data_IF_774974172247
#
_entry.id   IF_774974172247
#
_cell.length_a   1.000
_cell.length_b   1.000
_cell.length_c   1.000
_cell.angle_alpha   90.00
_cell.angle_beta   90.00
_cell.angle_gamma   90.00
#
_symmetry.space_group_name_H-M   'P 1'
#
loop_
_entity.id
_entity.type
_entity.pdbx_description
1 polymer ?
#
# COMPACT_ATOMS: atom_id res chain seq x y z
N UNK A 1 4.98 -5.65 8.10
CA UNK A 1 5.96 -5.37 7.43
C UNK A 1 6.99 -5.32 8.05
N UNK A 2 8.16 -5.98 7.65
CA UNK A 2 9.15 -5.13 8.22
C UNK A 2 9.97 -4.40 7.52
N UNK A 3 10.18 -3.15 8.37
CA UNK A 3 10.66 -2.21 7.91
C UNK A 3 11.96 -1.58 8.61
N UNK A 4 13.20 -1.42 7.54
CA UNK A 4 14.17 -0.86 7.67
C UNK A 4 14.47 -0.08 7.08
N UNK A 5 15.39 1.02 7.80
CA UNK A 5 15.59 2.51 7.08
C UNK A 5 17.14 2.51 7.35
N UNK A 6 17.75 3.00 6.69
CA UNK A 6 19.37 3.89 7.03
C UNK A 6 18.98 5.22 6.74
N UNK A 7 19.80 5.82 7.17
CA UNK A 7 20.10 7.37 6.56
C UNK A 7 21.57 7.44 7.46
N UNK A 8 22.11 8.25 6.17
CA UNK A 8 23.76 8.84 6.39
C UNK A 8 23.52 10.50 6.30
N UNK A 9 24.51 10.93 7.42
CA UNK A 9 24.35 12.35 7.72
C UNK A 9 26.04 12.79 7.68
N UNK A 10 26.10 13.77 7.12
CA UNK A 10 27.05 14.35 7.39
C UNK A 10 27.29 15.68 7.74
N UNK A 11 27.95 15.43 8.57
CA UNK A 11 27.84 16.40 10.02
C UNK A 11 29.24 17.64 10.07
N UNK A 12 29.31 18.89 9.97
CA UNK A 12 30.48 19.44 9.80
C UNK A 12 31.12 19.43 11.11
N UNK A 13 30.57 19.78 12.07
CA UNK A 13 30.94 19.43 13.49
C UNK A 13 30.53 18.35 14.15
N UNK A 14 31.12 17.61 15.29
CA UNK A 14 30.79 16.80 16.08
C UNK A 14 29.65 17.64 17.14
N UNK A 15 28.76 17.24 17.37
CA UNK A 15 27.40 17.55 17.91
C UNK A 15 26.87 16.21 18.82
N UNK A 16 25.91 16.50 19.95
CA UNK A 16 24.94 15.99 20.25
C UNK A 16 23.58 16.56 19.65
N UNK A 17 22.71 15.36 19.14
CA UNK A 17 21.63 15.52 18.54
C UNK A 17 20.60 15.06 18.90
N UNK A 18 18.89 15.69 19.20
CA UNK A 18 18.12 14.46 19.40
C UNK A 18 17.59 14.54 18.29
N UNK A 19 16.98 13.39 17.51
CA UNK A 19 17.06 12.78 16.44
C UNK A 19 15.46 12.31 16.42
N UNK A 20 14.57 12.81 15.87
CA UNK A 20 12.93 12.35 15.33
C UNK A 20 12.62 11.42 14.56
N UNK A 21 12.13 10.41 14.46
CA UNK A 21 11.39 9.48 13.28
C UNK A 21 9.83 10.20 13.48
N UNK A 22 9.11 10.50 12.89
CA UNK A 22 7.61 10.79 12.78
C UNK A 22 6.97 9.82 12.14
N UNK A 23 5.92 9.89 12.42
CA UNK A 23 5.14 8.74 12.34
C UNK A 23 3.32 8.57 12.54
N UNK A 24 2.56 9.08 11.37
CA UNK A 24 1.36 9.27 11.61
C UNK A 24 0.89 7.64 12.57
N UNK A 25 -0.55 8.40 13.08
CA UNK A 25 -1.27 7.43 13.51
C UNK A 25 -2.00 6.36 12.60
N UNK A 26 -2.44 5.50 13.36
CA UNK A 26 -2.74 4.13 12.57
C UNK A 26 -4.42 3.89 12.32
N UNK A 27 -5.09 5.05 12.34
CA UNK A 27 -6.70 5.14 12.26
C UNK A 27 -6.57 5.90 11.13
N UNK A 28 -7.91 5.33 10.24
CA UNK A 28 -8.56 6.20 9.49
C UNK A 28 -9.08 7.78 10.04
N UNK A 29 -8.57 8.58 9.52
CA UNK A 29 -9.12 9.80 9.92
C UNK A 29 -10.29 9.95 9.15
N UNK A 30 -11.53 9.65 9.67
CA UNK A 30 -12.87 10.06 9.36
C UNK A 30 -13.11 11.26 9.04
N UNK A 31 -13.26 12.00 8.24
CA UNK A 31 -13.50 13.29 7.82
C UNK A 31 -14.60 13.64 8.83
N UNK A 32 -14.44 13.47 10.28
CA UNK A 32 -15.47 14.51 10.85
C UNK A 32 -15.23 15.63 11.18
N UNK A 33 -15.57 16.97 10.79
CA UNK A 33 -15.52 17.85 10.89
C UNK A 33 -15.07 19.18 12.00
N UNK A 34 -14.32 20.08 11.95
CA UNK A 34 -13.55 20.52 12.58
C UNK A 34 -13.51 20.96 13.58
N UNK A 35 -14.98 20.91 14.43
CA UNK A 35 -15.67 21.31 15.43
C UNK A 35 -15.46 20.07 16.41
N UNK A 36 -15.28 19.21 15.92
CA UNK A 36 -15.07 17.58 16.74
C UNK A 36 -13.92 17.02 17.13
N UNK A 37 -12.84 17.49 16.83
CA UNK A 37 -11.15 17.45 17.34
C UNK A 37 -11.59 17.17 18.55
N UNK A 38 -11.88 17.85 19.72
CA UNK A 38 -11.90 18.04 21.39
C UNK A 38 -12.42 16.37 21.98
N UNK A 39 -13.16 16.07 20.98
CA UNK A 39 -13.23 14.52 21.72
C UNK A 39 -12.92 13.37 20.97
N UNK A 40 -12.02 13.34 19.73
CA UNK A 40 -11.08 12.57 19.22
C UNK A 40 -9.80 12.49 20.09
N UNK A 41 -9.08 10.85 20.03
CA UNK A 41 -8.41 10.52 20.79
C UNK A 41 -7.58 9.84 19.55
N UNK A 42 -6.21 9.84 19.88
CA UNK A 42 -5.08 9.80 19.16
C UNK A 42 -4.99 8.41 18.84
N UNK A 43 -5.01 7.25 18.02
CA UNK A 43 -4.82 5.95 17.31
C UNK A 43 -3.38 5.45 18.16
N UNK A 44 -3.84 4.59 18.82
CA UNK A 44 -2.37 3.35 18.94
C UNK A 44 -1.00 3.81 17.28
N UNK A 45 0.03 3.29 17.71
CA UNK A 45 0.89 3.34 16.94
C UNK A 45 0.49 1.52 16.33
N UNK A 46 0.39 1.48 15.03
CA UNK A 46 0.85 -0.15 14.82
C UNK A 46 2.19 -0.48 14.52
N UNK A 47 3.09 0.22 15.23
CA UNK A 47 4.78 -0.34 14.94
C UNK A 47 4.81 -1.01 16.50
N UNK A 48 5.29 -1.87 16.41
CA UNK A 48 5.83 -3.10 17.16
C UNK A 48 7.91 -2.93 17.11
N UNK A 49 8.17 -3.80 18.28
CA UNK A 49 9.58 -3.69 18.51
C UNK A 49 10.87 -2.84 17.36
N UNK A 50 10.12 -1.05 17.72
CA UNK A 50 10.85 -0.48 17.38
C UNK A 50 12.52 -0.15 17.81
N UNK A 51 13.46 -0.17 16.93
CA UNK A 51 14.59 -0.54 17.37
C UNK A 51 15.62 0.88 16.42
N UNK A 52 16.51 1.27 17.38
CA UNK A 52 17.44 2.00 17.09
C UNK A 52 18.99 2.33 17.03
N UNK A 53 19.69 2.21 16.01
CA UNK A 53 21.26 2.38 16.31
C UNK A 53 22.16 3.21 15.63
N UNK A 54 23.03 4.13 16.36
CA UNK A 54 23.92 5.68 15.68
C UNK A 54 25.10 5.08 15.52
N UNK A 55 25.91 4.80 14.80
CA UNK A 55 27.17 4.76 14.21
C UNK A 55 27.35 3.17 14.65
N UNK A 56 26.42 1.87 14.28
CA UNK A 56 26.04 0.72 15.02
C UNK A 56 26.10 0.44 16.45
N UNK A 57 25.90 1.47 17.34
CA UNK A 57 25.70 0.96 18.80
C UNK A 57 24.11 1.74 19.18
N UNK A 58 23.25 0.39 19.69
CA UNK A 58 21.96 0.60 19.91
C UNK A 58 21.42 2.04 20.94
N UNK A 59 20.63 3.10 20.59
CA UNK A 59 20.33 3.57 21.69
C UNK A 59 18.89 3.39 21.96
N UNK A 60 18.65 4.21 23.24
CA UNK A 60 17.45 3.85 23.56
C UNK A 60 16.40 4.76 22.96
N UNK A 61 15.45 4.77 22.43
CA UNK A 61 14.31 5.11 21.62
C UNK A 61 12.73 5.45 22.92
N UNK A 62 12.54 6.95 23.09
CA UNK A 62 11.34 7.15 23.93
C UNK A 62 10.26 7.55 22.21
N UNK A 63 9.06 7.29 22.72
CA UNK A 63 7.77 7.42 22.03
C UNK A 63 6.77 8.49 22.39
N UNK A 64 6.41 9.68 21.93
CA UNK A 64 5.26 10.45 22.60
C UNK A 64 4.68 10.92 21.15
N UNK A 65 2.90 11.95 21.34
CA UNK A 65 2.81 12.23 20.35
C UNK A 65 3.53 13.49 20.16
N UNK A 66 3.51 14.05 18.88
CA UNK A 66 4.53 14.98 18.07
C UNK A 66 4.32 16.48 18.61
N UNK A 67 2.89 16.92 18.98
CA UNK A 67 2.34 18.17 19.73
C UNK A 67 3.05 18.46 20.95
N UNK A 68 3.33 16.69 21.78
CA UNK A 68 3.90 17.16 23.45
C UNK A 68 5.61 16.80 23.13
N UNK A 69 6.34 16.52 22.35
CA UNK A 69 7.28 17.03 21.92
C UNK A 69 7.80 17.83 21.75
N UNK A 70 6.46 18.56 20.73
CA UNK A 70 7.12 20.29 20.18
C UNK A 70 6.84 21.14 20.94
N UNK A 71 6.21 21.04 22.04
CA UNK A 71 4.97 22.01 22.59
C UNK A 71 6.70 22.01 24.17
N UNK A 72 7.79 21.12 24.15
CA UNK A 72 8.61 21.38 24.93
C UNK A 72 9.93 22.45 24.05
N UNK A 73 9.76 23.44 22.76
CA UNK A 73 10.21 24.09 22.24
C UNK A 73 11.86 23.18 21.37
N UNK A 74 11.56 22.09 21.01
CA UNK A 74 12.99 21.25 20.65
C UNK A 74 12.99 21.50 18.81
N UNK A 75 12.06 22.33 18.28
CA UNK A 75 12.36 23.01 16.80
C UNK A 75 11.66 24.12 16.78
N UNK A 76 12.09 25.03 15.37
CA UNK A 76 11.63 26.23 15.54
C UNK A 76 10.23 26.40 15.23
N UNK A 77 9.83 27.25 15.44
CA UNK A 77 8.19 27.94 15.63
C UNK A 77 7.80 27.88 14.60
N UNK A 78 8.33 28.34 13.32
CA UNK A 78 7.79 27.91 12.19
C UNK A 78 7.43 26.27 11.49
N UNK A 79 8.66 25.42 12.14
CA UNK A 79 8.11 24.39 11.52
C UNK A 79 7.03 23.47 13.04
N UNK A 80 7.00 23.99 14.08
CA UNK A 80 6.16 23.83 15.04
C UNK A 80 5.00 23.96 14.51
N UNK A 81 4.25 25.14 14.14
CA UNK A 81 3.28 25.99 13.51
C UNK A 81 2.33 25.06 11.99
N UNK A 82 3.49 24.44 11.44
CA UNK A 82 3.38 23.50 10.22
C UNK A 82 2.61 22.01 10.96
N UNK A 83 3.59 21.18 11.93
CA UNK A 83 3.27 20.35 12.04
C UNK A 83 1.44 20.13 12.63
N UNK A 84 1.57 21.56 13.57
CA UNK A 84 0.33 21.51 14.60
C UNK A 84 -0.53 21.61 13.43
N UNK A 85 -0.85 22.51 12.35
CA UNK A 85 -1.42 22.61 11.68
C UNK A 85 -1.86 21.41 11.04
N UNK A 86 -1.02 20.06 10.70
CA UNK A 86 -1.23 19.30 10.11
C UNK A 86 -1.85 18.16 10.74
N UNK A 87 -1.59 18.25 11.85
CA UNK A 87 -2.20 17.48 13.34
C UNK A 87 -4.27 18.27 13.75
N UNK A 88 -4.55 19.08 12.96
CA UNK A 88 -5.70 19.49 12.69
C UNK A 88 -6.35 18.25 11.77
N UNK A 89 -5.94 17.43 11.28
CA UNK A 89 -6.46 16.11 10.66
C UNK A 89 -6.33 15.02 11.35
N UNK A 90 -5.38 14.41 11.78
CA UNK A 90 -4.95 13.16 12.33
C UNK A 90 -3.47 13.59 13.19
N UNK A 91 -3.56 12.69 14.03
CA UNK A 91 -2.51 12.88 15.21
C UNK A 91 -0.96 12.07 14.40
N UNK A 92 0.18 12.86 15.30
CA UNK A 92 1.55 12.00 14.79
C UNK A 92 1.99 11.93 15.93
N UNK A 93 2.85 10.71 15.90
CA UNK A 93 3.48 9.81 17.56
C UNK A 93 5.29 9.97 16.38
N UNK A 94 5.96 10.68 17.58
CA UNK A 94 7.84 10.80 17.22
C UNK A 94 8.20 9.66 17.79
N UNK A 95 9.15 8.79 17.38
CA UNK A 95 10.35 8.27 18.21
C UNK A 95 11.47 9.27 18.06
N UNK A 96 12.17 9.20 19.34
CA UNK A 96 13.09 10.52 19.70
C UNK A 96 14.25 9.62 20.53
N UNK A 97 15.50 9.78 20.17
CA UNK A 97 16.59 9.30 20.76
C UNK A 97 17.63 10.60 20.66
N UNK A 98 18.51 10.36 21.94
CA UNK A 98 19.79 11.44 21.66
C UNK A 98 21.13 10.33 20.73
N UNK A 99 21.20 11.52 20.01
CA UNK A 99 22.81 11.03 19.26
C UNK A 99 24.04 11.65 19.02
N UNK A 100 24.90 11.16 19.42
CA UNK A 100 25.93 11.55 19.68
C UNK A 100 27.10 11.51 17.98
N UNK A 101 26.55 12.75 17.22
CA UNK A 101 27.44 13.07 15.61
C UNK A 101 28.55 13.21 16.57
N UNK A 102 29.23 12.49 15.23
CA UNK A 102 31.06 13.00 15.10
C UNK A 102 31.06 14.05 14.08
N UNK A 103 32.07 14.71 13.54
CA UNK A 103 32.66 15.33 12.36
C UNK A 103 32.42 14.44 10.95
N UNK A 104 31.93 14.57 10.29
CA UNK A 104 31.90 13.51 9.21
C UNK A 104 30.39 12.68 8.94
N UNK A 105 30.67 11.33 8.72
CA UNK A 105 29.50 10.50 8.00
C UNK A 105 28.88 10.11 9.38
N UNK A 106 27.69 10.36 9.74
CA UNK A 106 26.38 9.13 10.72
C UNK A 106 25.89 8.50 10.42
N UNK A 107 25.79 7.25 10.83
CA UNK A 107 24.70 6.33 9.98
C UNK A 107 23.93 6.22 11.23
N UNK A 108 22.38 6.52 10.89
CA UNK A 108 21.52 5.80 11.77
C UNK A 108 20.57 4.76 11.31
N UNK A 109 20.10 3.96 11.77
CA UNK A 109 19.26 2.91 11.26
C UNK A 109 18.36 2.92 12.39
N UNK A 110 16.84 2.47 11.39
CA UNK A 110 15.83 2.24 12.30
C UNK A 110 15.64 0.81 11.83
N UNK A 111 15.07 -0.07 12.83
CA UNK A 111 13.93 -1.45 12.13
C UNK A 111 12.99 -1.69 13.43
N UNK A 112 11.61 -1.94 12.43
CA UNK A 112 10.67 -1.99 13.35
C UNK A 112 9.43 -2.94 12.20
N UNK A 113 8.46 -3.46 12.89
CA UNK A 113 7.14 -3.91 11.88
C UNK A 113 6.20 -3.26 12.08
N UNK A 114 5.66 -2.78 10.88
CA UNK A 114 4.29 -1.87 10.70
C UNK A 114 3.12 -2.99 10.50
N UNK A 115 2.36 -3.17 10.78
CA UNK A 115 1.33 -3.81 10.31
C UNK A 115 0.00 -3.22 9.65
N UNK A 116 0.60 -2.00 9.17
CA UNK A 116 -0.19 -1.32 8.27
C UNK A 116 -1.73 -0.76 9.17
N UNK A 117 -2.01 0.31 8.74
CA UNK A 117 -4.11 0.57 8.84
C UNK A 117 -4.69 -0.53 8.11
N UNK A 118 -5.56 -0.42 8.63
CA UNK A 118 -6.87 -1.29 8.28
C UNK A 118 -7.63 -0.69 7.30
N UNK A 119 -8.43 -1.23 6.11
CA UNK A 119 -9.45 -1.12 5.11
C UNK A 119 -10.50 -2.73 4.94
N UNK A 120 -11.61 -2.63 4.91
CA UNK A 120 -12.25 -3.68 5.00
C UNK A 120 -11.65 -4.45 3.73
N UNK A 121 -10.98 -4.16 2.92
CA UNK A 121 -10.47 -4.60 1.15
C UNK A 121 -9.01 -4.73 0.94
N UNK A 122 -8.57 -3.76 2.37
CA UNK A 122 -6.64 -3.46 2.48
C UNK A 122 -6.36 -3.19 2.86
N UNK A 123 -4.65 -3.31 3.24
CA UNK A 123 -4.48 -2.92 4.17
C UNK A 123 -3.03 -1.94 3.71
N UNK A 124 -2.86 -0.69 4.52
CA UNK A 124 -1.96 0.44 3.84
C UNK A 124 -1.11 1.09 4.76
N UNK A 125 0.50 0.80 3.94
CA UNK A 125 1.09 1.52 4.50
C UNK A 125 2.71 2.74 4.27
N UNK A 126 2.37 3.47 4.83
CA UNK A 126 2.58 4.96 5.05
C UNK A 126 3.83 5.29 5.26
N UNK A 127 4.61 5.55 4.81
CA UNK A 127 5.62 6.52 5.15
C UNK A 127 6.26 8.20 4.46
N UNK A 128 6.53 8.49 6.30
CA UNK A 128 6.84 10.13 5.79
C UNK A 128 8.10 10.36 5.05
N UNK A 129 8.40 10.53 4.02
CA UNK A 129 9.71 10.81 3.46
C UNK A 129 9.37 12.42 3.21
N UNK A 130 8.73 13.39 3.45
CA UNK A 130 8.23 14.44 3.67
C UNK A 130 8.90 15.31 4.46
N UNK A 131 9.25 14.84 5.30
CA UNK A 131 10.32 15.62 6.78
C UNK A 131 12.01 15.41 5.91
N UNK A 132 11.73 14.94 4.63
CA UNK A 132 13.54 15.58 3.84
C UNK A 132 13.39 17.33 4.18
N UNK A 133 12.28 17.59 3.64
CA UNK A 133 12.15 19.19 3.67
C UNK A 133 12.93 20.30 5.01
N UNK A 134 12.93 19.62 5.69
CA UNK A 134 13.41 19.72 7.32
C UNK A 134 14.90 20.06 7.67
N UNK A 135 15.59 18.71 6.49
CA UNK A 135 17.16 18.97 6.77
C UNK A 135 17.70 20.18 5.55
N UNK A 136 18.92 20.41 5.89
CA UNK A 136 19.11 21.28 5.76
C UNK A 136 19.49 22.06 4.28
N UNK A 137 19.80 21.48 3.19
CA UNK A 137 19.75 21.11 2.24
C UNK A 137 18.28 20.65 1.42
N UNK A 138 17.39 20.36 2.05
CA UNK A 138 16.05 19.91 2.00
C UNK A 138 15.65 18.79 0.71
N UNK A 139 17.19 18.03 0.47
CA UNK A 139 17.31 16.69 -0.50
C UNK A 139 18.28 15.62 0.09
N UNK A 140 17.86 14.74 -0.35
CA UNK A 140 18.79 13.66 -0.17
C UNK A 140 19.44 13.40 -1.50
N UNK A 141 20.91 13.06 -1.69
CA UNK A 141 22.00 13.43 -2.57
C UNK A 141 21.72 11.61 -2.97
N UNK A 142 21.38 10.56 -2.49
CA UNK A 142 21.00 9.43 -2.63
C UNK A 142 19.86 8.60 -2.09
N UNK A 143 19.36 8.43 -2.88
CA UNK A 143 17.69 8.05 -2.33
C UNK A 143 16.93 6.56 -3.49
N UNK A 144 17.02 5.28 -2.22
CA UNK A 144 16.69 4.40 -2.79
C UNK A 144 15.61 4.13 -1.77
N UNK A 145 14.38 3.12 -2.21
CA UNK A 145 13.31 2.35 -1.42
C UNK A 145 12.62 1.10 -2.36
N UNK A 146 13.39 0.25 -1.38
CA UNK A 146 12.69 -1.20 -1.64
C UNK A 146 11.50 -1.46 -1.28
N UNK A 147 10.47 -2.31 -1.91
CA UNK A 147 9.57 -2.67 -1.65
C UNK A 147 8.94 -4.20 -1.97
N UNK A 148 9.02 -5.28 -0.92
CA UNK A 148 8.96 -6.36 -0.65
C UNK A 148 7.45 -6.74 -0.72
N UNK A 149 7.02 -7.06 -1.14
CA UNK A 149 5.26 -7.50 -1.28
C UNK A 149 4.85 -9.02 -1.49
N UNK A 150 6.24 -10.01 -1.73
CA UNK A 150 6.33 -11.16 -2.11
C UNK A 150 4.99 -11.51 -2.95
N UNK A 151 3.94 -12.35 -2.66
CA UNK A 151 2.95 -12.30 -4.02
C UNK A 151 1.66 -11.83 -3.75
N UNK A 152 1.88 -10.69 -2.71
CA UNK A 152 0.45 -9.99 -2.73
C UNK A 152 0.39 -8.87 -3.68
N UNK A 153 -0.83 -8.34 -4.46
CA UNK A 153 -1.32 -7.81 -4.99
C UNK A 153 -1.01 -6.20 -4.46
N UNK A 154 -0.56 -5.31 -5.13
CA UNK A 154 -0.07 -4.46 -4.54
C UNK A 154 -0.49 -3.02 -4.90
N UNK A 155 -0.92 -1.99 -4.94
CA UNK A 155 -0.50 -0.64 -5.60
C UNK A 155 0.61 0.31 -4.97
N UNK A 156 0.84 0.84 -5.89
CA UNK A 156 2.24 1.73 -5.21
C UNK A 156 2.09 2.81 -6.06
N UNK A 157 2.59 4.42 -5.56
CA UNK A 157 2.28 5.69 -5.63
C UNK A 157 2.93 5.72 -7.08
N UNK A 158 2.24 6.32 -7.96
CA UNK A 158 3.09 6.99 -9.40
C UNK A 158 4.35 8.02 -9.18
N UNK A 159 4.16 8.49 -7.61
CA UNK A 159 5.04 10.05 -8.09
C UNK A 159 4.84 10.10 -6.45
N UNK A 160 6.34 11.28 -5.86
CA UNK A 160 6.11 11.78 -4.76
C UNK A 160 6.29 12.86 -5.17
N UNK A 161 5.95 13.59 -5.86
CA UNK A 161 5.79 15.23 -6.48
C UNK A 161 4.07 15.28 -6.45
N UNK A 162 3.31 16.28 -6.24
CA UNK A 162 2.43 16.95 -6.31
C UNK A 162 1.99 17.51 -7.44
N UNK A 163 3.17 17.43 -8.19
CA UNK A 163 2.97 17.67 -10.26
C UNK A 163 2.56 16.70 -11.11
N UNK A 164 2.40 15.29 -10.40
CA UNK A 164 2.28 14.24 -10.75
C UNK A 164 3.35 12.99 -11.27
N UNK A 165 4.82 13.73 -11.27
CA UNK A 165 6.15 13.39 -12.06
C UNK A 165 6.08 12.06 -11.81
N UNK A 166 6.07 11.26 -12.85
CA UNK A 166 6.32 9.36 -12.87
C UNK A 166 7.25 9.52 -12.00
N UNK A 167 7.29 8.20 -11.59
CA UNK A 167 8.65 7.42 -10.58
C UNK A 167 9.03 6.50 -11.56
N UNK A 168 10.29 6.00 -12.19
CA UNK A 168 10.21 5.13 -12.60
C UNK A 168 10.81 3.73 -11.42
N UNK A 169 9.85 2.96 -11.36
CA UNK A 169 9.99 2.24 -10.56
C UNK A 169 10.45 1.00 -11.30
N UNK A 170 11.76 0.36 -10.92
CA UNK A 170 12.57 -1.21 -11.57
C UNK A 170 11.96 -2.15 -10.81
N UNK A 171 11.31 -3.85 -11.25
CA UNK A 171 11.11 -4.87 -10.65
C UNK A 171 12.65 -5.57 -10.95
N UNK A 172 13.11 -5.83 -9.53
CA UNK A 172 14.53 -6.68 -9.59
C UNK A 172 13.63 -8.28 -9.28
N UNK A 173 13.19 -9.13 -10.22
CA UNK A 173 13.20 -10.06 -10.12
C UNK A 173 11.81 -10.16 -11.55
N UNK A 174 11.01 -11.36 -11.39
CA UNK A 174 9.90 -11.60 -11.99
C UNK A 174 8.65 -10.94 -11.71
N UNK A 175 7.58 -10.61 -12.61
CA UNK A 175 6.72 -10.63 -11.96
C UNK A 175 5.77 -9.17 -13.17
N UNK A 176 4.19 -8.93 -13.25
CA UNK A 176 3.58 -7.88 -14.02
C UNK A 176 3.74 -6.62 -13.17
N UNK A 177 4.00 -5.69 -13.50
CA UNK A 177 3.97 -4.11 -12.98
C UNK A 177 3.03 -3.50 -14.55
N UNK A 178 2.14 -2.97 -14.10
CA UNK A 178 1.05 -1.40 -14.65
C UNK A 178 1.10 -0.48 -14.39
N UNK A 179 1.24 0.78 -15.18
CA UNK A 179 1.15 1.83 -14.52
C UNK A 179 0.07 2.54 -15.38
N UNK A 180 -0.89 3.44 -14.20
CA UNK A 180 -1.56 4.27 -15.06
C UNK A 180 -1.65 5.55 -14.19
N UNK A 181 -1.29 6.63 -15.11
CA UNK A 181 -1.01 7.50 -15.16
C UNK A 181 -2.26 8.83 -14.59
N UNK A 182 -2.27 9.64 -13.91
CA UNK A 182 -3.38 10.72 -13.62
C UNK A 182 -4.02 11.17 -14.96
N UNK A 183 -4.91 11.09 -14.70
CA UNK A 183 -6.13 11.85 -15.70
C UNK A 183 -6.54 13.18 -15.74
N UNK A 184 -6.59 13.36 -13.83
CA UNK A 184 -7.07 15.33 -13.52
C UNK A 184 -6.26 15.81 -13.07
N UNK A 185 -6.21 17.12 -12.78
CA UNK A 185 -5.31 17.61 -11.92
C UNK A 185 -5.44 17.20 -10.54
N UNK A 186 -4.28 17.27 -9.54
CA UNK A 186 -4.44 16.83 -8.53
C UNK A 186 -4.97 17.55 -7.40
N UNK A 187 -5.83 18.90 -7.50
CA UNK A 187 -6.39 20.11 -6.87
C UNK A 187 -7.94 19.70 -7.55
N UNK A 188 -8.25 18.69 -8.22
CA UNK A 188 -9.88 18.51 -8.59
C UNK A 188 -10.74 17.66 -7.73
N UNK A 189 -11.21 18.22 -7.12
CA UNK A 189 -12.15 17.91 -6.11
C UNK A 189 -13.00 16.75 -6.27
N UNK A 190 -13.50 16.91 -7.61
CA UNK A 190 -14.60 16.16 -8.52
C UNK A 190 -14.03 14.38 -8.88
N UNK A 191 -12.61 14.82 -8.92
CA UNK A 191 -11.99 13.69 -9.49
C UNK A 191 -11.59 12.45 -8.03
N UNK A 192 -11.77 11.11 -8.70
CA UNK A 192 -11.22 10.49 -7.73
C UNK A 192 -9.83 10.05 -7.35
N UNK A 193 -8.97 9.60 -6.31
CA UNK A 193 -7.79 9.75 -5.66
C UNK A 193 -6.69 8.74 -7.01
N UNK A 194 -7.36 8.38 -7.59
CA UNK A 194 -6.76 7.54 -9.27
C UNK A 194 -5.95 8.64 -10.20
N UNK A 195 -7.69 9.13 -10.50
CA UNK A 195 -8.05 9.96 -11.67
C UNK A 195 -6.50 10.74 -10.97
N UNK A 196 -6.89 11.59 -9.94
CA UNK A 196 -5.77 12.64 -9.62
C UNK A 196 -4.17 12.57 -9.74
N UNK A 197 -4.02 11.00 -8.94
CA UNK A 197 -2.62 11.26 -8.18
C UNK A 197 -1.82 9.86 -9.34
N UNK A 198 -2.59 9.42 -10.30
CA UNK A 198 -2.54 7.61 -10.92
C UNK A 198 -1.89 6.75 -9.88
N UNK A 199 -1.53 5.57 -10.33
CA UNK A 199 -1.33 4.45 -9.33
C UNK A 199 -0.18 3.34 -10.32
N UNK A 200 0.42 2.64 -9.82
CA UNK A 200 1.01 2.02 -9.82
C UNK A 200 0.95 0.14 -9.44
N UNK A 201 -0.04 -0.84 -10.67
CA UNK A 201 -0.25 -2.20 -9.78
C UNK A 201 1.27 -3.05 -9.75
N UNK A 202 1.52 -3.75 -8.78
CA UNK A 202 1.92 -4.89 -9.11
C UNK A 202 1.84 -6.22 -8.54
N UNK A 203 2.16 -7.28 -9.55
CA UNK A 203 2.13 -8.47 -8.92
C UNK A 203 3.01 -9.58 -9.49
N UNK A 204 4.03 -9.89 -7.94
CA UNK A 204 5.42 -10.23 -8.25
C UNK A 204 5.28 -11.58 -8.23
N UNK A 205 6.15 -12.72 -9.02
CA UNK A 205 6.13 -13.93 -8.95
C UNK A 205 7.39 -14.27 -7.79
N UNK A 206 8.75 -13.16 -7.78
CA UNK A 206 9.44 -13.43 -6.85
C UNK A 206 10.22 -11.93 -6.87
N UNK A 207 11.37 -11.61 -5.54
CA UNK A 207 11.66 -10.23 -5.78
C UNK A 207 11.21 -9.26 -5.39
N UNK A 208 11.55 -8.30 -5.87
CA UNK A 208 10.76 -7.29 -5.18
C UNK A 208 10.84 -5.54 -6.26
N UNK A 209 10.46 -4.80 -5.98
CA UNK A 209 10.75 -3.58 -6.86
C UNK A 209 11.43 -2.33 -5.74
N UNK A 210 12.35 -1.53 -6.89
CA UNK A 210 12.74 -0.49 -6.16
C UNK A 210 12.58 0.78 -7.11
N UNK A 211 12.64 1.42 -6.60
CA UNK A 211 13.18 3.13 -6.69
C UNK A 211 14.68 3.67 -6.35
N UNK A 212 15.09 4.16 -7.12
CA UNK A 212 16.86 4.61 -6.88
C UNK A 212 16.82 5.80 -7.72
N UNK A 213 17.66 6.69 -6.94
CA UNK A 213 17.27 8.35 -7.57
C UNK A 213 18.23 9.48 -7.09
N UNK A 214 19.06 10.03 -7.18
CA UNK A 214 19.76 11.34 -6.78
C UNK A 214 19.00 12.67 -6.81
N UNK A 215 19.49 13.33 -5.71
CA UNK A 215 19.14 14.62 -5.09
C UNK A 215 17.18 14.20 -5.32
N UNK A 216 17.12 13.47 -4.46
CA UNK A 216 15.41 13.47 -4.54
C UNK A 216 15.36 14.53 -3.16
N UNK A 217 14.39 15.06 -3.77
CA UNK A 217 13.36 16.08 -3.08
C UNK A 217 11.41 15.47 -2.57
N UNK A 218 11.47 15.20 -2.04
CA UNK A 218 9.76 14.74 -2.80
C UNK A 218 8.94 15.81 -1.62
N UNK A 219 7.70 16.16 -2.19
CA UNK A 219 6.23 16.81 -1.27
C UNK A 219 4.88 16.23 -1.30
N UNK A 220 5.23 14.81 -1.45
CA UNK A 220 4.32 13.74 -0.90
C UNK A 220 5.38 12.60 -0.41
N UNK A 221 4.10 11.68 0.35
CA UNK A 221 4.80 10.94 1.22
C UNK A 221 4.18 9.39 0.43
N UNK A 222 5.09 8.59 0.96
CA UNK A 222 4.77 6.95 0.48
C UNK A 222 3.67 6.41 0.92
N UNK A 223 3.11 6.01 0.01
CA UNK A 223 1.82 5.31 0.09
C UNK A 223 1.89 4.47 -0.23
N UNK A 224 1.83 3.04 0.08
CA UNK A 224 1.50 1.75 -0.52
C UNK A 224 0.43 1.00 -0.06
N UNK A 225 -0.09 0.26 -0.68
CA UNK A 225 -1.02 -0.88 -0.58
C UNK A 225 -1.47 -2.09 -0.79
N UNK A 226 -1.69 -2.84 0.10
CA UNK A 226 -1.55 -4.15 -0.06
C UNK A 226 -3.37 -4.74 -0.33
N UNK A 227 -3.59 -5.26 -1.04
CA UNK A 227 -5.00 -5.44 -1.58
C UNK A 227 -5.65 -6.91 -1.30
N UNK A 228 -6.59 -6.83 -0.31
CA UNK A 228 -6.48 -7.98 0.69
C UNK A 228 -8.13 -8.68 -0.05
N UNK A 229 -8.91 -7.89 -0.54
CA UNK A 229 -9.87 -8.77 -1.41
C UNK A 229 -9.61 -7.71 -2.81
N UNK A 230 -9.27 -8.69 -3.62
CA UNK A 230 -8.89 -7.96 -5.04
C UNK A 230 -10.55 -7.46 -6.13
N UNK A 231 -11.25 -8.16 -5.48
CA UNK A 231 -12.69 -8.25 -5.85
C UNK A 231 -13.47 -6.63 -5.61
N UNK A 232 -13.29 -6.58 -4.11
CA UNK A 232 -13.25 -4.94 -3.60
C UNK A 232 -13.48 -4.09 -3.91
N UNK A 233 -12.46 -3.94 -5.19
CA UNK A 233 -12.34 -2.53 -5.95
C UNK A 233 -12.11 -2.46 -7.74
N UNK A 234 -13.24 -3.44 -8.08
CA UNK A 234 -13.80 -3.63 -8.94
C UNK A 234 -14.10 -2.18 -9.96
N UNK A 235 -14.70 -1.39 -9.29
CA UNK A 235 -15.19 -0.28 -9.52
C UNK A 235 -14.06 0.80 -10.08
N UNK A 236 -13.03 0.85 -9.63
CA UNK A 236 -11.55 1.17 -9.85
C UNK A 236 -10.58 0.57 -10.80
N UNK A 237 -10.89 -0.59 -11.55
CA UNK A 237 -10.21 -1.06 -12.29
C UNK A 237 -10.49 -0.72 -14.07
N UNK A 238 -9.85 -0.47 -14.57
CA UNK A 238 -10.38 0.25 -16.04
C UNK A 238 -11.01 -1.25 -16.77
N UNK A 239 -11.52 -1.03 -17.94
CA UNK A 239 -12.16 -1.57 -18.56
C UNK A 239 -10.80 -2.61 -19.85
N UNK A 240 -11.35 -3.10 -20.18
CA UNK A 240 -10.31 -3.47 -21.39
C UNK A 240 -9.07 -4.48 -20.57
N UNK A 241 -8.50 -4.19 -21.64
CA UNK A 241 -6.63 -3.93 -21.65
C UNK A 241 -5.74 -2.89 -21.19
N UNK A 242 -4.90 -2.95 -20.38
CA UNK A 242 -3.80 -2.00 -20.45
C UNK A 242 -2.90 -2.71 -20.01
N UNK A 243 -1.77 -1.79 -20.75
CA UNK A 243 -0.61 -2.52 -20.64
C UNK A 243 -0.20 -4.05 -20.72
N UNK A 244 -1.08 -4.84 -21.84
CA UNK A 244 -1.53 -5.85 -21.92
C UNK A 244 -2.10 -6.86 -20.90
N UNK A 245 -2.45 -6.40 -19.92
CA UNK A 245 -2.60 -6.90 -18.82
C UNK A 245 -4.37 -6.42 -18.75
N UNK A 246 -5.34 -7.69 -18.56
CA UNK A 246 -6.93 -7.04 -17.94
C UNK A 246 -6.71 -7.10 -16.17
N UNK A 247 -7.31 -5.98 -16.16
CA UNK A 247 -8.19 -5.86 -14.40
C UNK A 247 -9.28 -6.88 -13.84
N UNK A 248 -10.55 -6.59 -15.00
CA UNK A 248 -11.66 -7.28 -14.54
C UNK A 248 -12.15 -7.54 -16.09
N UNK A 249 -13.75 -8.22 -15.69
CA UNK A 249 -14.01 -8.75 -17.12
C UNK A 249 -15.42 -8.82 -16.33
N UNK A 250 -16.58 -9.43 -17.32
CA UNK A 250 -17.88 -9.86 -17.15
C UNK A 250 -17.75 -10.91 -15.83
N UNK A 251 -17.65 -12.24 -15.72
CA UNK A 251 -17.57 -12.91 -15.03
C UNK A 251 -16.80 -12.29 -13.83
N UNK A 252 -15.84 -11.33 -13.46
CA UNK A 252 -15.29 -10.48 -12.61
C UNK A 252 -16.75 -9.93 -11.56
N UNK A 253 -17.44 -9.21 -12.86
CA UNK A 253 -18.49 -8.22 -12.34
C UNK A 253 -19.63 -9.18 -11.77
N UNK A 254 -19.69 -10.04 -12.57
CA UNK A 254 -21.02 -11.08 -11.54
C UNK A 254 -20.29 -11.60 -10.50
N UNK A 255 -19.16 -12.30 -10.42
CA UNK A 255 -18.80 -12.82 -8.86
C UNK A 255 -18.74 -11.14 -8.07
N UNK A 256 -18.31 -10.02 -8.11
CA UNK A 256 -18.64 -8.76 -6.90
C UNK A 256 -20.10 -8.82 -6.73
N UNK A 257 -21.12 -8.92 -7.82
CA UNK A 257 -22.24 -9.05 -7.58
C UNK A 257 -22.83 -9.78 -6.56
N UNK A 258 -22.20 -11.43 -7.11
CA UNK A 258 -23.27 -12.60 -6.06
C UNK A 258 -22.39 -12.73 -4.92
N UNK A 259 -21.45 -12.35 -4.70
CA UNK A 259 -20.49 -13.12 -3.60
C UNK A 259 -20.53 -12.28 -2.02
N UNK A 260 -22.00 -11.80 -1.88
CA UNK A 260 -22.38 -11.74 -0.77
C UNK A 260 -24.07 -11.93 -0.48
N UNK A 261 -24.50 -12.27 -2.29
CA UNK A 261 -25.89 -12.71 -2.10
C UNK A 261 -26.56 -13.74 -1.41
N UNK A 262 -27.47 -13.85 -1.20
CA UNK A 262 -28.34 -15.39 -0.86
C UNK A 262 -28.24 -16.62 -1.72
N UNK A 263 -27.80 -17.38 -1.53
CA UNK A 263 -27.79 -18.75 -2.54
C UNK A 263 -28.69 -19.29 -3.55
N UNK A 264 -30.35 -18.55 -3.47
CA UNK A 264 -31.09 -19.11 -4.65
C UNK A 264 -30.62 -17.33 -5.46
N UNK A 265 -30.15 -16.49 -5.34
CA UNK A 265 -29.59 -15.22 -6.32
C UNK A 265 -28.69 -15.38 -7.02
N UNK A 266 -27.29 -16.48 -5.79
CA UNK A 266 -25.98 -17.17 -6.87
C UNK A 266 -26.63 -17.56 -7.73
N UNK A 267 -27.78 -18.78 -7.78
CA UNK A 267 -27.85 -19.55 -8.79
C UNK A 267 -28.99 -19.33 -9.93
N UNK A 268 -29.63 -17.80 -9.80
CA UNK A 268 -30.61 -17.16 -10.74
C UNK A 268 -29.33 -16.37 -11.75
N UNK A 269 -28.45 -15.39 -10.78
CA UNK A 269 -27.54 -15.39 -12.06
C UNK A 269 -26.54 -16.17 -12.54
N UNK A 270 -26.73 -16.96 -12.39
CA UNK A 270 -25.44 -17.84 -13.21
C UNK A 270 -26.40 -18.95 -13.97
N UNK A 271 -27.27 -19.23 -13.68
CA UNK A 271 -28.06 -20.72 -14.61
C UNK A 271 -28.69 -20.35 -15.93
N UNK A 272 -27.99 -18.99 -16.63
CA UNK A 272 -27.71 -19.02 -17.63
C UNK A 272 -26.66 -18.37 -18.50
N UNK A 273 -25.41 -18.86 -17.80
CA UNK A 273 -23.98 -19.28 -18.60
C UNK A 273 -23.85 -20.28 -19.30
N UNK A 274 -23.14 -20.24 -20.31
CA UNK A 274 -22.74 -21.18 -20.72
C UNK A 274 -22.12 -22.42 -19.90
N UNK A 275 -21.82 -23.69 -20.11
CA UNK A 275 -21.21 -24.66 -19.51
C UNK A 275 -19.43 -24.02 -19.14
N UNK A 276 -18.64 -23.87 -20.62
CA UNK A 276 -17.52 -22.46 -20.68
C UNK A 276 -17.60 -21.75 -19.49
N UNK A 277 -18.44 -20.85 -19.49
CA UNK A 277 -18.34 -19.23 -18.93
C UNK A 277 -18.72 -19.92 -17.48
N UNK A 278 -19.77 -20.94 -16.93
CA UNK A 278 -19.61 -21.62 -15.91
C UNK A 278 -18.35 -22.10 -15.06
N UNK A 279 -17.64 -23.13 -15.94
CA UNK A 279 -16.18 -23.24 -15.66
C UNK A 279 -14.89 -21.87 -15.49
N UNK A 280 -15.01 -21.20 -16.25
CA UNK A 280 -14.19 -19.46 -15.73
C UNK A 280 -14.70 -19.46 -13.86
N UNK A 281 -16.17 -18.77 -14.07
CA UNK A 281 -16.93 -18.62 -12.79
C UNK A 281 -16.45 -19.44 -11.48
N UNK A 282 -16.77 -20.39 -11.86
CA UNK A 282 -16.18 -21.74 -10.44
C UNK A 282 -14.36 -21.69 -10.93
N UNK A 283 -13.22 -21.05 -11.32
CA UNK A 283 -12.00 -20.84 -11.30
C UNK A 283 -11.69 -19.67 -10.79
N UNK A 284 -12.71 -18.70 -10.61
CA UNK A 284 -11.93 -17.49 -10.28
C UNK A 284 -11.77 -17.30 -8.93
N UNK A 285 -11.91 -18.16 -7.87
CA UNK A 285 -11.65 -18.45 -6.51
C UNK A 285 -10.34 -18.38 -6.46
N UNK A 286 -9.85 -19.95 -7.56
CA UNK A 286 -8.60 -20.65 -7.59
C UNK A 286 -7.37 -19.30 -8.34
N UNK A 287 -8.17 -19.06 -9.01
CA UNK A 287 -7.20 -18.01 -9.86
C UNK A 287 -6.73 -16.49 -8.39
N UNK A 288 -7.51 -16.13 -7.66
CA UNK A 288 -7.64 -15.34 -6.77
C UNK A 288 -6.39 -15.81 -5.73
N UNK A 289 -6.82 -17.28 -5.08
CA UNK A 289 -5.59 -18.21 -4.66
C UNK A 289 -4.11 -18.06 -5.44
N UNK A 290 -4.23 -18.16 -6.40
CA UNK A 290 -3.17 -18.69 -7.26
C UNK A 290 -2.89 -19.95 -7.76
N UNK A 291 -3.81 -20.56 -7.85
CA UNK A 291 -3.47 -21.60 -8.37
C UNK A 291 -3.23 -22.16 -9.92
N UNK A 292 -2.18 -23.12 -9.78
CA UNK A 292 -1.87 -23.24 -11.54
C UNK A 292 -2.75 -23.99 -11.90
N UNK A 293 -3.35 -23.93 -13.02
CA UNK A 293 -3.99 -24.62 -13.90
C UNK A 293 -3.59 -25.44 -14.76
N UNK A 294 -3.74 -26.65 -14.86
CA UNK A 294 -3.41 -27.76 -15.71
C UNK A 294 -3.84 -27.68 -17.37
N UNK A 295 -5.35 -27.08 -17.10
CA UNK A 295 -6.30 -27.13 -18.06
C UNK A 295 -5.41 -25.54 -18.74
N UNK A 296 -5.44 -25.82 -19.67
CA UNK A 296 -4.87 -24.99 -21.18
C UNK A 296 -5.44 -23.72 -21.08
N UNK A 297 -6.79 -24.12 -21.45
CA UNK A 297 -7.73 -22.87 -21.44
C UNK A 297 -7.85 -21.86 -20.68
N UNK A 298 -8.43 -22.65 -19.14
CA UNK A 298 -7.96 -22.00 -17.77
C UNK A 298 -6.75 -21.11 -17.26
N UNK A 299 -5.59 -21.91 -17.64
CA UNK A 299 -4.58 -21.28 -18.17
C UNK A 299 -4.15 -20.08 -18.54
N UNK A 300 -4.74 -19.86 -19.80
CA UNK A 300 -4.76 -19.23 -20.88
C UNK A 300 -5.55 -18.18 -20.46
N UNK A 301 -6.79 -18.19 -20.01
CA UNK A 301 -7.42 -17.59 -19.51
C UNK A 301 -6.94 -16.27 -18.36
N UNK A 302 -6.82 -16.82 -17.11
CA UNK A 302 -6.23 -16.09 -16.20
C UNK A 302 -5.01 -15.79 -16.10
N UNK A 303 -4.59 -16.00 -17.27
CA UNK A 303 -3.02 -15.63 -17.51
C UNK A 303 -2.85 -14.57 -17.76
N UNK A 304 -4.09 -13.57 -18.44
CA UNK A 304 -4.26 -12.41 -18.81
C UNK A 304 -4.85 -11.46 -18.08
N UNK A 305 -4.75 -11.74 -16.45
CA UNK A 305 -5.06 -10.72 -15.52
C UNK A 305 -4.14 -10.02 -14.54
N UNK A 306 -3.99 -9.22 -14.47
CA UNK A 306 -2.66 -8.56 -13.72
C UNK A 306 -2.44 -9.15 -12.38
N UNK A 307 -3.32 -9.18 -11.58
CA UNK A 307 -3.50 -9.78 -10.23
C UNK A 307 -3.01 -11.20 -10.38
N UNK A 308 -3.30 -12.26 -11.12
CA UNK A 308 -3.64 -13.74 -11.51
C UNK A 308 -1.66 -13.52 -11.52
N UNK A 309 -0.89 -14.58 -10.59
CA UNK A 309 0.24 -15.58 -10.34
C UNK A 309 0.01 -16.64 -9.65
N UNK A 310 0.37 -17.98 -10.34
CA UNK A 310 0.23 -19.18 -10.19
C UNK A 310 1.24 -19.10 -8.96
N UNK A 311 0.90 -19.88 -7.81
CA UNK A 311 1.72 -20.29 -6.86
C UNK A 311 2.05 -21.88 -6.39
N UNK A 312 1.41 -22.55 -7.20
CA UNK A 312 1.22 -23.47 -7.17
C UNK A 312 -0.19 -24.74 -6.98
N UNK A 313 -0.37 -25.64 -6.59
CA UNK A 313 -1.49 -27.02 -6.86
C UNK A 313 -2.26 -26.34 -5.43
N UNK A 314 -1.37 -26.43 -4.62
CA UNK A 314 -1.88 -26.64 -3.16
C UNK A 314 -2.49 -25.13 -2.39
N UNK A 315 -3.20 -24.48 -2.53
CA UNK A 315 -3.40 -23.03 -2.61
C UNK A 315 -5.08 -23.17 -1.28
N UNK A 316 -4.92 -22.03 -0.55
CA UNK A 316 -6.09 -22.00 0.59
C UNK A 316 -7.15 -21.06 -0.53
N UNK A 317 -8.73 -21.63 -0.32
CA UNK A 317 -9.81 -20.85 -1.24
C UNK A 317 -10.12 -20.09 -0.10
N UNK A 318 -10.53 -18.69 -0.35
CA UNK A 318 -11.29 -18.23 0.42
C UNK A 318 -12.36 -18.62 0.65
N UNK A 319 -13.26 -19.55 2.24
CA UNK A 319 -14.46 -19.76 2.36
C UNK A 319 -15.73 -18.95 1.69
N UNK A 320 -15.45 -17.62 1.95
CA UNK A 320 -16.33 -16.39 1.14
C UNK A 320 -16.66 -17.14 -0.10
N UNK A 321 -15.82 -17.81 -1.34
CA UNK A 321 -16.54 -18.09 -2.62
C UNK A 321 -17.50 -19.27 -2.43
N UNK A 322 -17.54 -20.20 -1.58
CA UNK A 322 -18.34 -21.56 -1.50
C UNK A 322 -19.15 -21.36 -1.78
N UNK A 323 -20.08 -21.00 -1.49
CA UNK A 323 -21.45 -20.80 -1.82
C UNK A 323 -21.26 -20.79 -4.08
N UNK A 324 -20.89 -19.96 -4.38
CA UNK A 324 -20.69 -19.77 -5.78
C UNK A 324 -20.06 -21.20 -6.30
N UNK A 325 -19.21 -22.01 -5.47
CA UNK A 325 -18.79 -22.80 -6.02
C UNK A 325 -19.46 -24.18 -5.97
N UNK A 326 -20.21 -24.15 -5.25
CA UNK A 326 -21.17 -25.11 -5.10
C UNK A 326 -22.47 -25.00 -5.79
N UNK A 327 -22.71 -23.40 -6.31
CA UNK A 327 -24.10 -22.65 -7.08
C UNK A 327 -23.49 -23.68 -8.67
N UNK A 328 -22.62 -23.20 -8.84
CA UNK A 328 -22.18 -23.75 -10.48
C UNK A 328 -21.92 -25.42 -10.47
N UNK A 329 -21.31 -25.93 -9.53
CA UNK A 329 -22.03 -27.60 -9.47
C UNK A 329 -23.49 -28.01 -9.70
N UNK A 330 -23.40 -27.15 -8.69
CA UNK A 330 -25.30 -27.64 -9.12
C UNK A 330 -26.18 -27.37 -10.35
N UNK A 331 -26.20 -26.42 -11.00
CA UNK A 331 -26.34 -26.18 -11.85
C UNK A 331 -26.09 -27.18 -13.09
N UNK A 332 -24.42 -27.22 -13.35
CA UNK A 332 -23.60 -28.25 -14.22
C UNK A 332 -24.66 -29.75 -14.14
N UNK A 333 -24.56 -30.22 -12.73
CA UNK A 333 -25.13 -31.06 -12.55
C UNK A 333 -26.75 -31.69 -12.94
N UNK A 334 -27.92 -30.23 -13.06
CA UNK A 334 -28.85 -30.46 -13.40
C UNK A 334 -29.02 -30.18 -14.73
N UNK A 335 -27.94 -29.92 -15.23
CA UNK A 335 -27.76 -29.81 -17.04
C UNK A 335 -27.86 -31.66 -17.65
N UNK A 336 -26.95 -31.77 -16.68
CA UNK A 336 -26.87 -33.45 -17.10
C UNK A 336 -27.70 -34.11 -17.27
N UNK A 337 -28.59 -33.68 -16.34
CA UNK A 337 -29.69 -34.91 -16.21
C UNK A 337 -31.20 -34.55 -17.31
#
# INVERSE_FOLDING_TARGET
MLVNVKFTFDNPTAENKIVGFVTPESGNGEEEDETTKPKRKAEPLKIKNFKTTVNGKEVKSNVELLSKLLSKGVLDNNIIKEYTEKEKTFYNYVYYFNADFKQGENVVEHSYFYTGSYGVYERDFEYVVTTISKWKNQTVEDFEIEVHPGNYFVKLPYSFWKDNKKINWEVVGKGKMVSLAPTKKSNDEDATGLERYGIIYLKLNNGFVRYKTKNFSPNQDFYMTRMDNILGFEYEYPEGKVQGYKFKDKYFEILREVAYSDYSEIIDSLKNLSDEDLDIVRNYPYAFAGYDFARKDLKDYFSQFIWYSPIGKNVKIDPSFNNIIKAVDEIKTKRKK
#
